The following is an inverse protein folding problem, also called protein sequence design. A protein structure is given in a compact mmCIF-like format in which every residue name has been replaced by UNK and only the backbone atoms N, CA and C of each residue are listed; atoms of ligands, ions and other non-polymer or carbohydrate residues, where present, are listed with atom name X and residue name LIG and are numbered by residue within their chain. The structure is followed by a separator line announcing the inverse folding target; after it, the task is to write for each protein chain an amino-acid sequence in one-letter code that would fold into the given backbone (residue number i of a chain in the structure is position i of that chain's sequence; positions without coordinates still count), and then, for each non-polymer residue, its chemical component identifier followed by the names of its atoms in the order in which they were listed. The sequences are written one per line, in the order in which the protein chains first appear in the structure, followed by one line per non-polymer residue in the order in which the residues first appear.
data_IF_449184662906
#
_entry.id   IF_449184662906
#
_cell.length_a   1.000
_cell.length_b   1.000
_cell.length_c   1.000
_cell.angle_alpha   90.00
_cell.angle_beta   90.00
_cell.angle_gamma   90.00
#
_symmetry.space_group_name_H-M   'P 1'
#
loop_
_entity.id
_entity.type
_entity.pdbx_description
1 polymer ?
#
# COMPACT_ATOMS: atom_id res chain seq x y z
N UNK A 1 -1.12 1.30 -1.71
CA UNK A 1 -2.00 1.41 -0.49
C UNK A 1 -3.43 1.42 -0.94
N UNK A 2 -4.39 0.67 -0.18
CA UNK A 2 -5.56 0.77 -0.63
C UNK A 2 -6.33 1.08 0.84
N UNK A 3 -7.19 1.66 0.57
CA UNK A 3 -8.76 1.81 1.34
C UNK A 3 -9.77 1.00 1.37
N UNK A 4 -9.99 0.28 2.42
CA UNK A 4 -11.43 -0.41 2.32
C UNK A 4 -12.69 0.25 2.80
N UNK A 5 -13.65 0.30 2.18
CA UNK A 5 -15.00 0.73 2.96
C UNK A 5 -16.02 0.11 2.36
N UNK A 6 -17.01 -0.09 3.50
CA UNK A 6 -17.99 -0.98 3.70
C UNK A 6 -19.06 -0.58 3.03
N UNK A 7 -19.20 1.23 2.74
CA UNK A 7 -19.84 1.51 1.82
C UNK A 7 -19.97 1.19 0.31
N UNK A 8 -18.64 0.87 -0.36
CA UNK A 8 -18.33 0.58 -1.22
C UNK A 8 -18.35 -0.60 -1.77
N UNK A 9 -18.08 -1.18 -0.42
CA UNK A 9 -18.08 -3.47 -0.99
C UNK A 9 -19.25 -3.74 -1.12
N UNK A 10 -19.04 -5.36 -1.27
CA UNK A 10 -20.32 -6.23 -1.64
C UNK A 10 -20.70 -6.56 -0.45
N UNK A 11 -19.77 -7.18 0.69
CA UNK A 11 -19.99 -7.78 1.62
C UNK A 11 -19.42 -6.63 2.87
N UNK A 12 -20.16 -6.06 4.00
CA UNK A 12 -20.28 -4.82 4.53
C UNK A 12 -19.87 -4.91 6.07
N UNK A 13 -20.26 -5.97 6.34
CA UNK A 13 -20.00 -6.01 7.99
C UNK A 13 -18.39 -5.88 8.46
N UNK A 14 -18.07 -4.89 8.24
CA UNK A 14 -16.47 -4.95 8.86
C UNK A 14 -16.28 -3.35 9.01
N UNK A 15 -15.22 -3.10 9.72
CA UNK A 15 -14.53 -1.34 9.85
C UNK A 15 -14.05 -1.26 9.11
N UNK A 16 -13.60 0.10 7.85
CA UNK A 16 -13.16 0.79 7.25
C UNK A 16 -11.43 0.52 7.85
N UNK A 17 -10.62 0.11 6.69
CA UNK A 17 -9.30 0.06 7.27
C UNK A 17 -8.19 0.19 5.97
N UNK A 18 -7.41 0.49 6.06
CA UNK A 18 -5.70 0.62 5.06
C UNK A 18 -5.54 -0.64 5.39
N UNK A 19 -4.95 -1.00 3.99
CA UNK A 19 -3.95 -2.20 3.37
C UNK A 19 -2.48 -1.31 3.43
N UNK A 20 -1.30 -1.55 3.33
CA UNK A 20 -0.39 -1.13 3.06
C UNK A 20 0.67 -2.38 2.57
N UNK A 21 0.42 -2.52 1.07
CA UNK A 21 1.37 -3.51 0.30
C UNK A 21 2.77 -2.77 0.34
N UNK A 22 4.09 -3.14 0.44
CA UNK A 22 5.32 -2.65 0.58
C UNK A 22 6.03 -3.85 -0.26
N UNK A 23 6.72 -3.44 -1.48
CA UNK A 23 7.82 -4.27 -2.10
C UNK A 23 7.55 -5.37 -3.46
N UNK A 24 8.42 -5.41 -3.96
CA UNK A 24 9.41 -7.03 -3.19
C UNK A 24 10.62 -6.32 -2.96
N UNK A 25 11.14 -6.64 -2.00
CA UNK A 25 12.54 -6.48 -1.27
C UNK A 25 13.51 -7.59 -2.33
N UNK A 26 14.21 -7.87 -3.03
CA UNK A 26 15.37 -8.72 -2.89
C UNK A 26 14.06 -9.70 -3.85
N UNK A 27 13.55 -9.20 -4.89
CA UNK A 27 12.51 -10.12 -5.33
C UNK A 27 11.70 -9.97 -6.64
N UNK A 28 10.86 -10.70 -7.46
CA UNK A 28 10.72 -10.46 -8.68
C UNK A 28 9.41 -9.28 -8.20
N UNK A 29 8.95 -7.96 -9.66
CA UNK A 29 8.30 -7.67 -9.41
C UNK A 29 7.30 -7.32 -10.15
N UNK A 30 6.12 -7.51 -9.48
CA UNK A 30 4.87 -7.41 -10.78
C UNK A 30 4.32 -6.68 -10.62
N UNK A 31 3.14 -6.48 -12.23
CA UNK A 31 1.96 -5.42 -12.62
C UNK A 31 1.10 -5.42 -11.38
N UNK A 32 -0.20 -4.53 -11.95
CA UNK A 32 -1.26 -4.39 -10.62
C UNK A 32 -1.98 -5.74 -11.37
N UNK A 33 -2.79 -6.48 -10.38
CA UNK A 33 -3.53 -7.20 -10.67
C UNK A 33 -5.01 -6.91 -10.50
N UNK A 34 -5.95 -7.89 -11.31
CA UNK A 34 -7.67 -7.32 -11.28
C UNK A 34 -7.97 -7.11 -9.87
N UNK A 35 -8.87 -6.07 -9.23
CA UNK A 35 -9.07 -6.11 -7.66
C UNK A 35 -10.52 -6.53 -7.85
N UNK A 36 -10.64 -7.34 -6.86
CA UNK A 36 -12.12 -7.70 -6.48
C UNK A 36 -13.20 -6.79 -5.96
N UNK A 37 -14.06 -6.76 -6.18
CA UNK A 37 -15.01 -5.28 -5.14
C UNK A 37 -15.72 -6.22 -4.20
N UNK A 38 -15.47 -7.59 -3.68
CA UNK A 38 -15.96 -7.87 -2.45
C UNK A 38 -15.88 -6.72 -0.70
N UNK A 39 -14.43 -6.04 -0.41
CA UNK A 39 -14.34 -5.02 0.50
C UNK A 39 -14.55 -4.10 0.11
N UNK A 40 -14.72 -3.63 -1.20
CA UNK A 40 -14.98 -2.16 -1.30
C UNK A 40 -13.35 -1.24 -1.74
N UNK A 41 -12.20 -1.65 -2.28
CA UNK A 41 -11.23 -1.24 -2.80
C UNK A 41 -11.44 -0.25 -2.42
N UNK A 42 -10.51 0.93 -2.36
CA UNK A 42 -10.04 2.16 -3.11
C UNK A 42 -8.70 2.42 -3.01
N UNK A 43 -7.89 2.04 -4.17
CA UNK A 43 -6.37 2.10 -4.62
C UNK A 43 -6.25 3.66 -4.35
N UNK A 44 -5.70 4.50 -3.70
CA UNK A 44 -4.95 5.55 -2.90
C UNK A 44 -3.63 5.51 -4.14
N UNK A 45 -2.69 3.95 -3.60
CA UNK A 45 -1.26 4.58 -4.63
C UNK A 45 -1.22 3.19 -4.84
N UNK A 46 -0.92 3.17 -6.07
CA UNK A 46 0.18 2.14 -7.03
C UNK A 46 1.59 2.25 -7.84
N UNK A 47 2.76 2.02 -7.46
CA UNK A 47 3.81 2.42 -7.89
C UNK A 47 3.69 1.42 -9.43
N UNK A 48 3.68 -0.16 -9.18
CA UNK A 48 3.60 -0.55 -10.52
C UNK A 48 2.86 0.10 -11.88
N UNK A 49 3.32 0.64 -13.02
CA UNK A 49 2.32 0.77 -14.20
C UNK A 49 1.68 -0.40 -14.18
N UNK A 50 0.15 0.02 -15.36
CA UNK A 50 -0.38 -0.73 -15.32
C UNK A 50 0.10 -1.28 -16.86
N UNK A 51 0.06 -3.23 -17.05
CA UNK A 51 0.74 -3.49 -18.81
C UNK A 51 2.40 -3.90 -18.51
N UNK A 52 2.71 -3.40 -17.11
CA UNK A 52 3.94 -3.72 -16.37
C UNK A 52 3.99 -5.21 -16.62
N UNK A 53 5.26 -5.74 -17.37
CA UNK A 53 5.53 -7.20 -17.53
C UNK A 53 6.24 -7.72 -15.91
N UNK A 54 5.33 -8.78 -15.91
CA UNK A 54 5.49 -9.38 -15.06
C UNK A 54 6.59 -10.33 -14.13
N UNK A 55 7.42 -10.63 -13.05
CA UNK A 55 8.44 -10.86 -12.75
C UNK A 55 9.58 -10.75 -12.84
N UNK A 56 9.50 -8.98 -13.04
CA UNK A 56 11.05 -8.36 -13.20
C UNK A 56 12.09 -8.57 -12.41
N UNK A 57 13.14 -8.73 -12.57
CA UNK A 57 14.46 -9.43 -11.92
C UNK A 57 14.43 -8.30 -10.78
N UNK A 58 15.58 -8.13 -9.93
CA UNK A 58 15.61 -6.90 -8.83
C UNK A 58 16.22 -5.83 -9.45
N UNK A 59 17.23 -5.97 -10.15
CA UNK A 59 17.98 -5.41 -11.03
C UNK A 59 17.30 -4.34 -11.81
N UNK A 60 16.04 -4.13 -12.05
CA UNK A 60 14.69 -3.35 -13.18
C UNK A 60 14.77 -2.73 -12.34
N UNK A 61 15.13 -2.00 -10.39
CA UNK A 61 15.20 -1.02 -9.92
C UNK A 61 13.34 -0.85 -9.24
N UNK A 62 11.98 -1.72 -9.89
CA UNK A 62 11.28 -1.89 -8.75
C UNK A 62 11.14 -2.33 -7.90
N UNK A 63 11.82 -2.30 -6.82
CA UNK A 63 11.95 -2.63 -5.45
C UNK A 63 11.49 -1.60 -4.21
N UNK A 64 10.81 -2.04 -3.62
CA UNK A 64 9.90 -0.80 -2.44
C UNK A 64 10.26 -2.08 -0.81
N UNK A 65 10.28 -0.76 -0.37
CA UNK A 65 9.94 -1.48 1.37
C UNK A 65 9.13 -0.69 2.19
N UNK A 66 8.51 -0.47 3.09
CA UNK A 66 7.36 0.18 3.55
C UNK A 66 7.70 0.41 5.27
N UNK A 67 7.81 1.86 6.10
CA UNK A 67 7.89 1.73 7.31
C UNK A 67 6.69 2.40 8.14
N UNK A 68 6.91 1.94 9.11
CA UNK A 68 5.26 2.90 10.35
C UNK A 68 6.47 3.69 11.18
N UNK A 69 5.97 4.38 11.70
CA UNK A 69 6.46 5.36 12.61
C UNK A 69 5.46 5.90 13.31
N UNK A 70 5.19 5.51 14.70
CA UNK A 70 4.42 5.99 16.08
C UNK A 70 4.84 6.98 16.90
N UNK A 71 4.36 8.32 16.94
CA UNK A 71 4.57 9.24 17.68
C UNK A 71 4.45 9.09 19.00
N UNK A 72 4.86 9.03 19.65
CA UNK A 72 5.46 8.64 21.69
C UNK A 72 3.78 9.49 22.20
N UNK A 73 4.05 10.65 21.86
CA UNK A 73 2.86 11.59 22.44
C UNK A 73 1.80 11.36 21.87
N UNK A 74 1.85 11.74 20.45
CA UNK A 74 0.20 12.29 20.20
C UNK A 74 -0.51 11.01 19.60
N UNK A 75 0.25 9.57 19.29
CA UNK A 75 -0.39 8.82 18.63
C UNK A 75 -0.50 8.78 17.13
N UNK A 76 0.49 9.52 16.63
CA UNK A 76 0.26 9.66 15.16
C UNK A 76 0.96 8.50 14.67
N UNK A 77 0.06 7.95 13.67
CA UNK A 77 0.98 6.83 13.25
C UNK A 77 1.24 7.63 11.55
N UNK A 78 2.65 7.14 11.17
CA UNK A 78 2.69 7.39 9.86
C UNK A 78 3.46 6.26 9.21
N UNK A 79 2.71 5.94 8.43
CA UNK A 79 2.68 5.32 7.21
C UNK A 79 3.93 5.45 6.05
N UNK A 80 4.64 4.94 5.36
CA UNK A 80 5.87 5.51 4.39
C UNK A 80 5.55 4.31 3.58
N UNK A 81 5.63 4.50 2.26
CA UNK A 81 6.34 3.39 1.17
C UNK A 81 7.85 4.33 0.75
N UNK A 82 8.61 3.36 0.53
CA UNK A 82 10.21 3.79 -0.14
C UNK A 82 10.01 3.14 -1.49
N UNK A 83 11.05 3.86 -1.76
CA UNK A 83 12.00 3.18 -3.02
C UNK A 83 13.35 2.80 -3.05
N UNK A 84 13.99 1.34 -3.74
CA UNK A 84 15.16 1.43 -3.51
C UNK A 84 16.72 2.54 -3.00
N UNK A 85 16.07 3.60 -3.56
CA UNK A 85 16.62 4.75 -3.31
C UNK A 85 16.53 5.35 -1.94
N UNK A 86 15.47 4.99 -1.18
CA UNK A 86 15.81 5.28 0.12
C UNK A 86 14.06 6.53 0.04
N UNK A 87 13.82 6.74 -0.90
CA UNK A 87 13.07 8.30 -1.43
C UNK A 87 11.69 7.42 -0.96
N UNK A 88 10.84 8.53 -0.12
CA UNK A 88 9.62 8.13 0.27
C UNK A 88 8.60 8.44 -1.41
N UNK A 89 7.60 7.44 -1.91
CA UNK A 89 6.88 7.52 -2.56
C UNK A 89 5.82 7.37 -2.76
N UNK A 90 5.13 7.52 -1.18
CA UNK A 90 3.91 7.63 -0.82
C UNK A 90 4.06 7.27 0.95
N UNK A 91 3.08 8.49 1.01
CA UNK A 91 2.49 8.72 2.84
C UNK A 91 1.19 8.68 3.22
N UNK A 92 1.43 8.46 4.61
CA UNK A 92 -0.40 8.63 5.02
C UNK A 92 -0.12 9.09 6.59
N UNK A 93 -0.60 9.53 6.97
CA UNK A 93 -1.07 9.99 8.97
C UNK A 93 -1.86 9.29 8.80
N UNK A 94 -2.24 8.76 9.94
CA UNK A 94 -3.23 8.20 10.42
C UNK A 94 -3.46 8.22 11.68
N UNK A 95 -4.43 9.33 12.21
CA UNK A 95 -4.95 9.45 13.49
C UNK A 95 -5.65 7.96 14.28
N UNK A 96 -5.01 7.92 15.61
CA UNK A 96 -5.35 6.63 16.46
C UNK A 96 -7.21 6.81 16.82
N UNK A 97 -8.03 5.71 16.33
CA UNK A 97 -9.12 5.48 16.88
C UNK A 97 -9.51 5.89 18.12
N UNK A 98 -10.86 6.38 18.39
CA UNK A 98 -11.16 7.28 19.71
C UNK A 98 -12.68 5.86 20.47
#
# INVERSE_FOLDING_TARGET
ATYYDPNKAQFTDFKPFWEFAAGPLHGGSFGPQAIDNTFGPQVKFQSAPVGMKQNLPPMAGMQFFGTVKIDAATKLMTVALLDLKGKTVYSVELQPEV
#
